data_IF_823305063857
#
_entry.id   IF_823305063857
#
_cell.length_a   1.000
_cell.length_b   1.000
_cell.length_c   1.000
_cell.angle_alpha   90.00
_cell.angle_beta   90.00
_cell.angle_gamma   90.00
#
_symmetry.space_group_name_H-M   'P 1'
#
loop_
_entity.id
_entity.type
_entity.pdbx_description
1 polymer ?
#
# COMPACT_ATOMS: atom_id res chain seq x y z
N UNK A 1 -28.47 -13.84 -25.00
CA UNK A 1 -27.35 -14.13 -24.10
C UNK A 1 -26.44 -13.70 -23.60
N UNK A 2 -25.91 -13.40 -22.76
CA UNK A 2 -24.14 -12.70 -22.71
C UNK A 2 -23.42 -14.20 -23.56
N UNK A 3 -22.88 -13.44 -24.27
CA UNK A 3 -22.16 -14.50 -24.90
C UNK A 3 -20.38 -14.39 -23.83
N UNK A 4 -19.96 -15.58 -23.81
CA UNK A 4 -19.47 -15.51 -23.15
C UNK A 4 -18.05 -15.00 -23.37
N UNK A 5 -17.48 -13.73 -22.35
CA UNK A 5 -16.05 -13.36 -22.33
C UNK A 5 -14.88 -14.73 -22.62
N UNK A 6 -14.05 -14.78 -23.99
CA UNK A 6 -13.20 -15.74 -24.07
C UNK A 6 -11.87 -15.07 -23.28
N UNK A 7 -11.54 -15.77 -22.10
CA UNK A 7 -10.50 -16.09 -21.25
C UNK A 7 -9.51 -15.82 -21.93
N UNK A 8 -8.35 -14.94 -21.63
CA UNK A 8 -6.78 -15.04 -22.19
C UNK A 8 -5.91 -16.07 -22.39
N UNK A 9 -6.14 -16.76 -23.50
CA UNK A 9 -5.15 -18.05 -23.58
C UNK A 9 -3.86 -18.21 -22.81
N UNK A 10 -4.11 -18.89 -21.44
CA UNK A 10 -3.09 -18.91 -20.73
C UNK A 10 -1.69 -19.12 -21.11
N UNK A 11 -0.37 -18.12 -20.44
CA UNK A 11 0.62 -18.05 -21.24
C UNK A 11 1.51 -19.23 -21.52
N UNK A 12 2.06 -19.29 -22.86
CA UNK A 12 2.04 -20.73 -23.32
C UNK A 12 3.71 -21.00 -21.82
N UNK A 13 3.78 -21.62 -20.96
CA UNK A 13 4.74 -21.68 -20.10
C UNK A 13 5.77 -22.74 -20.75
N UNK A 14 7.17 -22.13 -21.19
CA UNK A 14 8.02 -22.91 -21.76
C UNK A 14 8.61 -24.12 -21.35
N UNK A 15 8.78 -24.02 -20.09
CA UNK A 15 9.29 -25.32 -19.44
C UNK A 15 8.64 -26.62 -19.63
N UNK A 16 7.03 -26.55 -19.99
CA UNK A 16 6.39 -27.16 -20.25
C UNK A 16 6.56 -28.19 -21.63
N UNK A 17 6.94 -27.09 -22.03
CA UNK A 17 7.32 -28.04 -23.72
C UNK A 17 8.13 -29.54 -24.07
N UNK A 18 7.68 -30.42 -24.88
CA UNK A 18 7.94 -31.36 -24.93
C UNK A 18 8.01 -32.73 -23.95
N UNK A 19 7.78 -32.38 -22.54
CA UNK A 19 7.30 -33.48 -22.01
C UNK A 19 6.54 -34.65 -22.13
N UNK A 20 7.22 -36.00 -22.16
CA UNK A 20 6.92 -37.69 -22.03
C UNK A 20 5.68 -38.05 -21.28
N UNK A 21 5.68 -36.81 -20.46
CA UNK A 21 4.15 -37.18 -19.43
C UNK A 21 4.09 -36.35 -18.59
N UNK A 22 2.44 -36.07 -18.51
CA UNK A 22 1.94 -35.02 -18.19
C UNK A 22 2.12 -34.86 -16.65
N UNK A 23 2.74 -33.14 -16.53
CA UNK A 23 2.82 -32.71 -14.98
C UNK A 23 1.90 -32.84 -14.36
N UNK A 24 1.78 -33.11 -13.41
CA UNK A 24 0.85 -33.80 -12.15
C UNK A 24 -0.08 -32.57 -12.18
N UNK A 25 0.16 -31.00 -11.97
CA UNK A 25 -1.13 -30.17 -12.16
C UNK A 25 -1.82 -30.21 -13.00
N UNK A 26 -1.90 -30.98 -14.50
CA UNK A 26 -2.37 -30.78 -15.63
C UNK A 26 -3.36 -31.27 -15.81
N UNK A 27 -4.15 -30.40 -15.99
CA UNK A 27 -5.82 -31.15 -15.66
C UNK A 27 -6.62 -31.34 -14.11
N UNK A 28 -5.92 -30.02 -13.28
CA UNK A 28 -6.23 -30.31 -11.84
C UNK A 28 -5.99 -28.93 -11.33
N UNK A 29 -6.24 -27.94 -11.80
CA UNK A 29 -5.20 -26.70 -12.26
C UNK A 29 -6.25 -25.90 -11.05
N UNK A 30 -7.63 -26.57 -10.31
CA UNK A 30 -8.33 -25.87 -8.80
C UNK A 30 -7.74 -26.30 -7.57
N UNK A 31 -6.47 -27.48 -7.27
CA UNK A 31 -5.78 -28.36 -6.82
C UNK A 31 -4.66 -27.18 -6.65
N UNK A 32 -4.16 -26.57 -7.22
CA UNK A 32 -2.78 -25.41 -7.48
C UNK A 32 -3.31 -24.02 -7.07
N UNK A 33 -4.66 -23.77 -7.58
CA UNK A 33 -5.44 -22.42 -7.33
C UNK A 33 -6.02 -22.10 -6.42
N UNK A 34 -5.67 -22.25 -4.96
CA UNK A 34 -6.45 -22.73 -3.99
C UNK A 34 -5.56 -22.11 -2.46
N UNK A 35 -6.55 -21.66 -1.80
CA UNK A 35 -6.20 -21.09 -0.32
C UNK A 35 -6.26 -21.85 0.75
N UNK A 36 -6.67 -23.23 0.51
CA UNK A 36 -6.67 -24.12 1.47
C UNK A 36 -5.48 -25.12 2.20
N UNK A 37 -5.13 -25.25 3.12
CA UNK A 37 -4.19 -25.63 4.10
C UNK A 37 -3.70 -27.15 3.03
N UNK A 38 -4.88 -27.84 3.30
CA UNK A 38 -4.79 -29.14 3.07
C UNK A 38 -4.80 -29.60 1.65
N UNK A 39 -5.41 -28.78 0.66
CA UNK A 39 -4.77 -28.88 -0.42
C UNK A 39 -3.96 -28.47 -1.32
N UNK A 40 -3.06 -27.26 0.01
CA UNK A 40 -1.68 -26.61 -0.82
C UNK A 40 -0.76 -27.72 -0.14
N UNK A 41 -1.08 -28.59 1.32
CA UNK A 41 -0.01 -30.20 1.08
C UNK A 41 0.02 -30.67 0.04
N UNK A 42 -1.24 -31.04 -0.46
CA UNK A 42 -1.33 -32.09 -1.37
C UNK A 42 -0.75 -31.63 -2.85
N UNK A 43 -0.55 -30.13 -2.82
CA UNK A 43 -0.38 -30.36 -4.22
C UNK A 43 1.08 -30.10 -3.74
N UNK A 44 1.82 -29.52 -2.81
CA UNK A 44 2.80 -29.36 -2.50
C UNK A 44 3.35 -31.13 -2.63
N UNK A 45 3.45 -32.01 -2.15
CA UNK A 45 3.12 -33.33 -2.42
C UNK A 45 3.55 -34.00 -3.78
N UNK A 46 2.34 -33.09 -4.20
CA UNK A 46 2.70 -33.59 -5.93
C UNK A 46 3.72 -33.05 -6.46
N UNK A 47 3.79 -31.80 -6.03
CA UNK A 47 5.36 -30.82 -7.18
C UNK A 47 6.52 -31.45 -6.61
N UNK A 48 6.53 -32.16 -5.47
CA UNK A 48 7.72 -32.82 -4.72
C UNK A 48 8.04 -34.06 -6.17
N UNK A 49 7.75 -34.79 -6.59
CA UNK A 49 7.74 -35.58 -7.64
C UNK A 49 7.97 -35.03 -9.44
N UNK A 50 7.11 -33.64 -9.38
CA UNK A 50 7.13 -33.25 -10.86
C UNK A 50 8.54 -32.93 -11.04
N UNK A 51 8.64 -33.85 -12.90
CA UNK A 51 9.86 -33.25 -12.92
C UNK A 51 10.35 -31.87 -13.69
N UNK A 52 9.09 -31.11 -13.94
CA UNK A 52 10.16 -29.68 -14.26
C UNK A 52 9.80 -28.59 -12.98
N UNK A 53 9.75 -29.28 -11.92
CA UNK A 53 9.61 -28.57 -10.85
C UNK A 53 10.74 -27.46 -10.33
N UNK A 54 11.74 -27.60 -10.84
CA UNK A 54 12.95 -26.51 -10.73
C UNK A 54 12.80 -25.66 -11.78
N UNK A 55 12.49 -25.84 -12.84
CA UNK A 55 12.56 -24.79 -13.83
C UNK A 55 11.23 -23.99 -13.73
N UNK A 56 9.89 -24.60 -12.69
CA UNK A 56 8.75 -24.15 -12.52
C UNK A 56 9.15 -22.90 -11.48
N UNK A 57 9.94 -23.40 -10.51
CA UNK A 57 10.28 -22.56 -9.19
C UNK A 57 11.12 -21.49 -9.97
N UNK A 58 12.03 -21.66 -11.10
CA UNK A 58 12.43 -20.46 -11.80
C UNK A 58 11.80 -19.33 -12.56
N UNK A 59 10.81 -20.12 -12.72
CA UNK A 59 9.71 -19.40 -14.04
C UNK A 59 8.89 -18.10 -12.53
N UNK A 60 8.61 -18.77 -11.91
CA UNK A 60 7.79 -18.39 -10.65
C UNK A 60 8.68 -17.39 -9.95
N UNK A 61 10.06 -17.71 -9.36
CA UNK A 61 10.61 -16.82 -8.73
C UNK A 61 11.07 -15.47 -9.97
N UNK A 62 11.25 -15.87 -10.91
CA UNK A 62 11.53 -14.53 -12.47
C UNK A 62 10.33 -13.61 -12.24
N UNK A 63 9.31 -14.47 -12.66
CA UNK A 63 8.25 -13.22 -13.16
C UNK A 63 7.41 -13.10 -11.57
N UNK A 64 7.44 -13.36 -10.54
CA UNK A 64 6.88 -13.21 -9.45
C UNK A 64 5.28 -13.34 -9.26
N UNK A 65 5.37 -14.90 -9.86
CA UNK A 65 3.84 -15.30 -9.97
C UNK A 65 3.19 -14.82 -8.65
N UNK A 66 1.88 -13.95 -8.58
CA UNK A 66 1.43 -13.17 -7.68
C UNK A 66 0.37 -14.42 -6.58
N UNK A 67 -0.24 -15.66 -7.70
CA UNK A 67 -0.79 -16.50 -7.05
C UNK A 67 -0.84 -18.11 -7.28
N UNK A 68 -1.55 -18.87 -6.17
CA UNK A 68 -1.28 -20.28 -6.96
C UNK A 68 0.25 -20.77 -6.32
N UNK A 69 0.18 -22.46 -6.48
CA UNK A 69 1.13 -22.91 -5.92
C UNK A 69 1.98 -23.25 -7.05
N UNK A 70 3.37 -22.98 -7.21
CA UNK A 70 4.03 -22.85 -7.85
C UNK A 70 5.76 -23.87 -7.37
N UNK A 71 5.59 -24.57 -8.03
CA UNK A 71 7.09 -25.79 -7.39
C UNK A 71 6.63 -26.25 -6.11
N UNK A 72 5.72 -26.46 -5.70
CA UNK A 72 4.86 -26.67 -4.37
C UNK A 72 5.52 -25.52 -3.39
N UNK A 73 5.53 -24.39 -3.46
CA UNK A 73 5.60 -23.20 -2.62
C UNK A 73 3.88 -22.44 -3.07
N UNK A 74 3.41 -21.98 -2.14
CA UNK A 74 2.63 -21.02 -1.69
C UNK A 74 2.86 -19.38 -1.89
N UNK A 75 2.34 -18.53 -2.35
CA UNK A 75 2.83 -17.73 -2.80
C UNK A 75 3.07 -16.55 -1.46
N UNK A 76 3.05 -17.13 0.15
CA UNK A 76 3.41 -16.70 1.23
C UNK A 76 5.01 -17.45 0.78
N UNK A 77 5.06 -18.69 0.65
CA UNK A 77 6.80 -19.47 0.75
C UNK A 77 8.05 -19.34 -0.14
N UNK A 78 7.25 -18.42 -1.40
CA UNK A 78 7.70 -17.68 -2.23
C UNK A 78 8.00 -16.12 -2.17
N UNK A 79 7.60 -15.58 -0.87
CA UNK A 79 7.93 -14.41 -0.26
C UNK A 79 9.34 -14.67 -0.08
N UNK A 80 10.38 -14.08 -0.30
CA UNK A 80 11.86 -13.89 -0.14
C UNK A 80 11.84 -12.81 1.36
N UNK A 81 11.76 -13.66 2.99
CA UNK A 81 11.42 -12.74 4.23
C UNK A 81 12.10 -11.22 3.13
N UNK A 82 11.86 -10.23 3.60
CA UNK A 82 12.67 -9.17 3.77
C UNK A 82 13.83 -9.74 4.09
N UNK A 83 15.57 -9.41 3.26
CA UNK A 83 16.38 -10.24 3.01
C UNK A 83 16.73 -9.48 4.77
N UNK A 84 17.07 -9.86 6.13
CA UNK A 84 17.70 -9.65 7.26
C UNK A 84 17.32 -8.27 7.10
N UNK A 85 16.74 -7.04 7.77
CA UNK A 85 16.87 -5.55 7.82
C UNK A 85 18.46 -6.03 7.79
N UNK A 86 19.28 -6.34 8.78
CA UNK A 86 20.80 -6.28 8.93
C UNK A 86 21.49 -6.20 8.10
N UNK A 87 21.17 -6.84 6.49
CA UNK A 87 22.05 -7.05 5.81
C UNK A 87 21.75 -6.12 4.70
N UNK A 88 20.96 -5.60 5.05
CA UNK A 88 20.40 -3.43 3.77
C UNK A 88 21.75 -3.18 4.67
N UNK A 89 22.86 -2.14 3.71
CA UNK A 89 23.41 -1.48 4.28
C UNK A 89 22.79 0.01 4.88
N UNK A 90 23.24 0.33 6.19
CA UNK A 90 22.26 1.00 7.22
C UNK A 90 22.52 2.50 5.93
N UNK A 91 21.75 3.23 5.80
CA UNK A 91 21.77 4.46 4.54
C UNK A 91 21.97 5.65 5.60
N UNK A 92 22.99 6.64 4.99
CA UNK A 92 23.23 7.41 5.76
C UNK A 92 22.59 8.39 6.15
N UNK A 93 22.32 8.83 7.28
CA UNK A 93 21.42 9.57 8.28
C UNK A 93 20.99 10.73 7.51
N UNK A 94 19.40 11.65 7.80
CA UNK A 94 19.04 12.42 7.32
C UNK A 94 18.87 12.33 5.67
N UNK A 95 18.99 10.96 5.34
CA UNK A 95 17.65 11.01 4.13
C UNK A 95 16.21 9.96 4.65
N UNK A 96 15.36 10.24 3.32
CA UNK A 96 14.25 9.88 3.60
C UNK A 96 13.94 8.14 4.02
N UNK A 97 14.72 7.39 3.37
CA UNK A 97 15.27 6.00 2.94
C UNK A 97 16.12 5.65 4.35
N UNK A 98 17.04 6.95 4.90
CA UNK A 98 17.37 6.11 6.28
C UNK A 98 16.23 6.49 7.76
N UNK A 99 15.49 7.56 7.11
CA UNK A 99 14.02 7.54 8.44
C UNK A 99 13.45 5.96 8.23
N UNK A 100 13.19 5.78 7.39
CA UNK A 100 12.28 4.81 6.82
C UNK A 100 12.70 3.54 7.19
N UNK A 101 13.77 3.09 7.34
CA UNK A 101 14.67 2.04 7.70
C UNK A 101 14.26 2.07 9.29
N UNK A 102 14.62 3.24 9.59
CA UNK A 102 15.11 3.32 11.07
C UNK A 102 13.78 3.25 12.07
N UNK A 103 12.36 3.62 11.20
CA UNK A 103 10.91 3.35 11.53
C UNK A 103 10.77 2.07 11.51
N UNK A 104 10.99 1.16 10.64
CA UNK A 104 10.61 -0.24 10.24
C UNK A 104 11.58 -1.18 11.63
N UNK A 105 12.85 -0.59 11.82
CA UNK A 105 13.31 -1.40 12.65
C UNK A 105 13.12 -0.71 14.25
N UNK A 106 12.03 0.34 14.61
CA UNK A 106 11.59 0.60 15.90
C UNK A 106 13.00 1.44 16.46
N UNK A 107 14.11 1.86 15.59
CA UNK A 107 15.12 2.75 16.53
C UNK A 107 14.95 4.26 16.78
N UNK A 108 15.37 5.27 17.46
CA UNK A 108 15.25 6.23 17.83
C UNK A 108 16.04 6.85 17.08
N UNK A 109 16.76 7.64 15.92
CA UNK A 109 17.92 8.09 15.19
C UNK A 109 17.33 9.70 15.12
N UNK A 110 17.70 10.42 15.94
CA UNK A 110 17.82 12.56 15.88
C UNK A 110 17.95 12.63 14.67
N UNK A 111 19.14 12.82 13.85
CA UNK A 111 19.61 13.63 13.21
C UNK A 111 18.35 12.97 11.78
N UNK A 112 17.81 11.51 11.39
CA UNK A 112 16.14 11.22 11.03
C UNK A 112 15.17 11.91 11.15
N UNK A 113 15.45 11.40 12.21
CA UNK A 113 13.86 12.55 13.03
C UNK A 113 13.92 14.03 12.26
N UNK A 114 14.61 14.38 12.74
CA UNK A 114 14.89 16.01 12.64
C UNK A 114 14.91 16.16 11.00
N UNK A 115 15.89 15.22 9.83
CA UNK A 115 15.66 15.24 8.45
C UNK A 115 14.16 15.39 7.80
N UNK A 116 13.37 14.60 8.86
CA UNK A 116 12.05 14.23 8.44
C UNK A 116 10.75 15.01 8.89
N UNK A 117 10.88 15.47 9.71
CA UNK A 117 10.58 16.63 10.47
C UNK A 117 10.18 18.02 9.11
N UNK A 118 11.89 18.33 9.38
CA UNK A 118 12.52 19.03 8.26
C UNK A 118 11.47 18.97 6.53
N UNK A 119 11.45 17.87 6.37
CA UNK A 119 11.07 17.80 5.05
C UNK A 119 9.53 17.87 5.20
N UNK A 120 8.47 16.96 6.15
CA UNK A 120 7.31 17.61 5.98
C UNK A 120 6.99 18.71 6.29
N UNK A 121 7.74 19.74 6.89
CA UNK A 121 7.45 21.08 6.99
C UNK A 121 7.63 21.96 5.93
N UNK A 122 8.45 21.36 4.97
CA UNK A 122 8.52 22.03 3.71
C UNK A 122 7.69 21.78 2.65
N UNK A 123 7.28 20.48 2.64
CA UNK A 123 5.76 19.65 1.96
C UNK A 123 4.74 20.63 2.32
N UNK A 124 4.79 20.26 4.16
CA UNK A 124 3.52 21.44 4.01
C UNK A 124 3.26 22.83 3.46
N UNK A 125 4.27 23.37 3.55
CA UNK A 125 4.76 24.72 3.22
C UNK A 125 4.25 24.99 1.91
N UNK A 126 5.10 23.93 0.71
CA UNK A 126 4.82 23.92 -0.64
C UNK A 126 3.03 23.92 -0.63
N UNK A 127 2.59 22.83 -0.15
CA UNK A 127 0.91 23.25 -0.23
C UNK A 127 0.28 24.03 0.12
N UNK A 128 0.55 24.93 1.33
CA UNK A 128 0.19 25.92 1.49
C UNK A 128 0.41 27.07 0.62
N UNK A 129 1.67 27.41 0.42
CA UNK A 129 1.68 28.54 -0.96
C UNK A 129 0.86 28.01 -2.11
N UNK A 130 0.57 26.52 -2.69
CA UNK A 130 -0.27 26.59 -3.81
C UNK A 130 -1.57 26.47 -3.59
N UNK A 131 -2.63 26.70 -2.01
CA UNK A 131 -3.45 27.39 -1.56
C UNK A 131 -3.46 28.95 -1.82
N UNK A 132 -2.71 29.40 -1.10
CA UNK A 132 -2.47 30.72 -1.45
C UNK A 132 -2.51 31.24 -2.47
N UNK A 133 -1.98 30.49 -3.41
CA UNK A 133 -2.18 31.09 -4.79
C UNK A 133 -3.01 30.42 -6.06
N UNK A 134 -3.95 29.80 -5.26
CA UNK A 134 -4.98 29.45 -5.83
C UNK A 134 -6.39 31.10 -6.14
N UNK A 135 -6.82 31.19 -6.78
CA UNK A 135 -8.22 32.03 -6.56
C UNK A 135 -9.13 32.73 -5.38
N UNK A 136 -9.16 31.35 -4.70
CA UNK A 136 -9.84 31.32 -3.44
C UNK A 136 -8.96 32.03 -2.65
N UNK A 137 -7.48 32.21 -2.78
CA UNK A 137 -6.67 32.25 -1.76
C UNK A 137 -6.34 32.05 -0.43
N UNK A 138 -7.18 31.45 0.25
CA UNK A 138 -6.94 30.51 1.19
C UNK A 138 -8.44 29.49 1.15
N UNK A 139 -8.35 28.48 2.52
CA UNK A 139 -9.11 27.71 2.84
C UNK A 139 -9.04 26.64 3.94
N UNK A 140 -10.12 25.90 4.29
CA UNK A 140 -10.58 25.64 5.26
C UNK A 140 -9.07 24.62 5.72
N UNK A 141 -8.87 23.89 4.79
CA UNK A 141 -7.71 22.83 4.53
C UNK A 141 -6.13 23.81 5.24
N UNK A 142 -6.06 24.78 4.56
CA UNK A 142 -5.31 25.92 4.80
C UNK A 142 -5.17 26.27 5.98
N UNK A 143 -6.41 26.41 6.91
CA UNK A 143 -5.95 26.61 8.48
C UNK A 143 -5.48 25.22 9.38
N UNK A 144 -5.66 24.27 8.99
CA UNK A 144 -4.64 22.82 9.38
C UNK A 144 -3.28 22.83 8.98
N UNK A 145 -2.70 23.46 7.59
CA UNK A 145 -2.07 23.40 7.70
C UNK A 145 -0.50 24.30 8.59
N UNK A 146 -1.43 25.41 8.42
CA UNK A 146 -0.64 26.02 9.49
C UNK A 146 -0.33 25.93 10.94
N UNK A 147 -1.35 25.15 11.34
CA UNK A 147 -1.79 24.69 12.60
C UNK A 147 -0.52 23.39 12.70
N UNK A 148 -0.24 22.92 11.72
CA UNK A 148 1.02 22.12 11.64
C UNK A 148 1.94 22.29 11.53
N UNK A 149 1.96 23.61 10.92
CA UNK A 149 3.46 24.29 10.77
C UNK A 149 3.90 25.55 12.07
N UNK A 150 2.84 25.42 13.24
CA UNK A 150 2.86 25.98 14.40
C UNK A 150 2.78 27.69 13.97
N UNK A 151 1.63 28.03 13.15
CA UNK A 151 1.82 28.79 12.53
C UNK A 151 0.07 29.69 13.01
N UNK A 152 -0.15 30.98 12.99
CA UNK A 152 -1.43 31.79 13.25
C UNK A 152 -2.24 31.62 12.15
N UNK A 153 -3.01 30.71 11.39
CA UNK A 153 -3.38 30.85 10.31
C UNK A 153 -3.49 32.05 9.69
N UNK A 154 -3.39 32.37 7.89
CA UNK A 154 -3.91 33.52 7.57
C UNK A 154 -5.51 34.18 7.43
N UNK A 155 -5.69 35.71 7.60
CA UNK A 155 -6.67 35.98 7.44
C UNK A 155 -8.27 34.76 6.28
N UNK A 156 -7.33 34.81 4.87
CA UNK A 156 -8.03 34.10 3.89
C UNK A 156 -8.45 32.56 4.27
N UNK A 157 -7.47 31.88 4.72
CA UNK A 157 -7.77 30.74 5.48
C UNK A 157 -8.86 30.23 6.45
N UNK A 158 -9.14 31.59 7.51
CA UNK A 158 -10.19 31.52 8.45
C UNK A 158 -11.39 31.81 8.12
N UNK A 159 -11.17 32.70 7.19
CA UNK A 159 -12.71 33.23 6.34
C UNK A 159 -13.36 31.92 5.74
N UNK A 160 -12.46 31.11 4.59
CA UNK A 160 -12.76 30.30 3.84
C UNK A 160 -13.32 28.88 5.22
N UNK A 161 -12.72 28.65 6.17
CA UNK A 161 -12.95 27.48 7.09
C UNK A 161 -14.66 28.41 7.99
N UNK A 162 -14.79 29.27 8.48
CA UNK A 162 -15.82 30.13 8.73
C UNK A 162 -17.14 29.86 7.68
N UNK A 163 -16.91 30.29 6.51
CA UNK A 163 -18.07 30.38 5.33
C UNK A 163 -18.26 29.08 5.31
N UNK A 164 -17.08 27.88 5.43
CA UNK A 164 -18.06 26.34 5.21
C UNK A 164 -18.52 25.72 6.62
N UNK A 165 -18.16 26.22 7.52
CA UNK A 165 -19.16 25.94 9.02
C UNK A 165 -20.55 26.57 9.24
N UNK A 166 -20.54 27.88 8.53
CA UNK A 166 -21.65 28.57 8.80
C UNK A 166 -22.87 28.02 7.57
N UNK A 167 -21.71 27.33 6.06
CA UNK A 167 -23.36 26.75 5.40
C UNK A 167 -23.33 25.52 5.53
N UNK A 168 -22.62 25.13 7.05
CA UNK A 168 -23.18 23.46 7.06
C UNK A 168 -24.11 23.54 8.31
N UNK A 169 -23.85 24.47 9.05
CA UNK A 169 -24.86 24.83 10.41
C UNK A 169 -26.22 25.27 9.56
N UNK A 170 -25.95 25.93 8.31
CA UNK A 170 -27.54 26.47 7.61
C UNK A 170 -28.43 25.29 6.91
N UNK A 171 -27.45 24.48 6.27
CA UNK A 171 -27.53 22.91 6.04
C UNK A 171 -28.56 22.40 6.76
N UNK A 172 -28.07 21.79 8.01
CA UNK A 172 -28.44 21.70 9.19
C UNK A 172 -29.61 21.70 9.42
N UNK A 173 -29.89 23.50 9.73
CA UNK A 173 -30.82 24.23 10.41
C UNK A 173 -32.10 23.64 9.32
N UNK A 174 -31.75 24.08 7.92
CA UNK A 174 -32.59 23.60 7.35
C UNK A 174 -33.40 21.93 6.81
N UNK A 175 -32.29 21.02 7.07
CA UNK A 175 -32.98 19.59 7.00
C UNK A 175 -33.80 19.17 8.52
N UNK A 176 -33.25 20.20 9.65
CA UNK A 176 -34.51 20.15 10.45
C UNK A 176 -33.83 18.92 11.36
N UNK A 177 -32.36 18.53 11.34
CA UNK A 177 -31.43 17.75 12.09
C UNK A 177 -30.87 18.66 13.21
N UNK A 178 -30.98 18.23 14.65
CA UNK A 178 -30.61 18.93 15.46
C UNK A 178 -29.14 18.71 15.26
N UNK A 179 -28.60 19.84 15.86
CA UNK A 179 -26.78 20.23 16.14
C UNK A 179 -26.67 19.09 16.60
N UNK A 180 -25.28 18.52 16.52
CA UNK A 180 -24.69 17.17 17.21
C UNK A 180 -23.92 18.57 18.20
N UNK A 181 -23.88 17.92 19.57
CA UNK A 181 -23.64 18.59 20.40
C UNK A 181 -21.43 18.75 20.40
N UNK A 182 -21.64 19.96 20.81
CA UNK A 182 -20.16 20.31 20.58
C UNK A 182 -18.99 19.37 21.32
N UNK A 183 -18.59 18.86 20.51
CA UNK A 183 -17.39 17.16 20.45
C UNK A 183 -16.38 18.52 21.35
N UNK A 184 -16.70 18.12 22.98
CA UNK A 184 -16.05 18.46 23.95
C UNK A 184 -14.27 18.09 23.50
N UNK A 185 -13.35 18.29 23.35
CA UNK A 185 -11.68 18.53 23.04
C UNK A 185 -11.59 16.96 23.18
N UNK A 186 -10.78 16.52 22.46
CA UNK A 186 -9.70 15.43 22.53
C UNK A 186 -8.57 16.21 23.00
N UNK A 187 -7.91 16.23 23.97
CA UNK A 187 -6.54 16.91 24.08
C UNK A 187 -6.24 15.59 24.34
N UNK A 188 -4.89 15.70 23.11
CA UNK A 188 -3.69 14.85 23.98
C UNK A 188 -2.94 15.02 23.11
#
# INVERSE_FOLDING_TARGET
>A
MPTPIPLPAWPRLPFLDGLEAPTPCAGRWELFDTATPEHQDEAARLCARCPVRDACAAHAGSTREPAGIWAGLTPRDRRVPDLDDDAHPRAECGTEGAWRQHVRRREQCQPCQAAHEHRLAADRRARLDAIHASPAGGSGWGVHLHRLLGERACRRCRDAQNAMVSRARRRAKATGEQEPAPALGLAS
#
